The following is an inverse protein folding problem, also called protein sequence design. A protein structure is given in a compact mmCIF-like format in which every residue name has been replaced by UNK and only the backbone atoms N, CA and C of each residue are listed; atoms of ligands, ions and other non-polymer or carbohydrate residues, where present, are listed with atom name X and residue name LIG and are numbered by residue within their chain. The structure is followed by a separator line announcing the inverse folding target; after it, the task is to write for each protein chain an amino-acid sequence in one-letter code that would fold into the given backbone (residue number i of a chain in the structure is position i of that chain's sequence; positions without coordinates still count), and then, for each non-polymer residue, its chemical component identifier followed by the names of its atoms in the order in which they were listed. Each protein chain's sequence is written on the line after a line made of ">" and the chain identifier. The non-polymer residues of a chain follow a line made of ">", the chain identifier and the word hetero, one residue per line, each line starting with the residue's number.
data_IF_107678138964
#
_entry.id   IF_107678138964
#
_cell.length_a   1.000
_cell.length_b   1.000
_cell.length_c   1.000
_cell.angle_alpha   90.00
_cell.angle_beta   90.00
_cell.angle_gamma   90.00
#
_symmetry.space_group_name_H-M   'P 1'
#
loop_
_entity.id
_entity.type
_entity.pdbx_description
1 polymer ?
#
# COMPACT_ATOMS: atom_id res chain seq x y z
N UNK A 1 -19.38 -71.44 41.34
CA UNK A 1 -18.83 -70.11 42.10
C UNK A 1 -17.64 -69.79 41.89
N UNK A 2 -17.46 -68.82 40.78
CA UNK A 2 -15.92 -68.46 40.23
C UNK A 2 -15.04 -67.39 40.62
N UNK A 3 -14.51 -67.65 41.52
CA UNK A 3 -13.44 -66.81 42.08
C UNK A 3 -12.45 -66.12 41.25
N UNK A 4 -12.23 -64.78 40.98
CA UNK A 4 -11.24 -63.93 40.15
C UNK A 4 -10.33 -64.01 40.49
N UNK A 5 -9.14 -64.58 39.55
CA UNK A 5 -7.91 -63.45 39.49
C UNK A 5 -7.59 -62.32 38.46
N UNK A 6 -6.38 -61.65 38.57
CA UNK A 6 -6.79 -60.65 37.57
C UNK A 6 -5.11 -61.02 37.26
N UNK A 7 -5.00 -60.71 36.47
CA UNK A 7 -3.40 -60.82 35.80
C UNK A 7 -3.32 -59.73 35.00
N UNK A 8 -2.12 -58.87 34.99
CA UNK A 8 -1.68 -58.03 34.01
C UNK A 8 -0.33 -58.43 33.54
N UNK A 9 -0.27 -58.41 32.29
CA UNK A 9 0.83 -58.81 30.97
C UNK A 9 1.02 -57.79 30.22
N UNK A 10 2.12 -57.51 30.37
CA UNK A 10 3.08 -56.39 28.95
C UNK A 10 2.88 -56.31 27.49
N UNK A 11 3.00 -55.32 27.22
CA UNK A 11 2.67 -54.78 25.34
C UNK A 11 4.43 -55.85 25.07
N UNK A 12 3.39 -56.69 23.88
CA UNK A 12 4.35 -57.34 23.15
C UNK A 12 4.62 -56.89 22.02
N UNK A 13 6.28 -57.44 21.23
CA UNK A 13 6.53 -57.09 20.10
C UNK A 13 6.87 -55.79 19.50
N UNK A 14 8.28 -55.24 19.75
CA UNK A 14 8.95 -55.28 18.34
C UNK A 14 10.56 -54.51 18.25
N UNK A 15 10.80 -54.72 19.15
CA UNK A 15 12.85 -54.41 19.34
C UNK A 15 13.49 -55.95 19.51
N UNK A 16 13.90 -55.86 17.83
CA UNK A 16 15.01 -56.21 17.41
C UNK A 16 15.15 -56.83 16.15
N UNK A 17 14.89 -56.09 14.94
CA UNK A 17 15.69 -56.49 14.16
C UNK A 17 16.53 -54.98 13.30
N UNK A 18 17.81 -54.68 13.48
CA UNK A 18 18.57 -53.96 12.93
C UNK A 18 18.49 -52.34 13.06
N UNK A 19 19.61 -51.89 14.25
CA UNK A 19 20.84 -51.90 14.21
C UNK A 19 21.61 -52.43 13.22
N UNK A 20 21.69 -50.90 12.12
CA UNK A 20 22.58 -50.44 11.28
C UNK A 20 21.86 -49.24 10.52
N UNK A 21 22.53 -48.06 11.29
CA UNK A 21 22.67 -47.02 10.56
C UNK A 21 22.22 -45.95 11.72
N UNK A 22 24.00 -45.65 13.12
CA UNK A 22 24.34 -44.61 13.52
C UNK A 22 25.36 -44.33 13.24
N UNK A 23 25.85 -43.38 13.03
CA UNK A 23 26.92 -42.58 12.56
C UNK A 23 26.77 -41.53 11.08
N UNK A 24 25.94 -40.53 11.13
CA UNK A 24 27.11 -39.83 10.20
C UNK A 24 26.85 -38.66 10.58
N UNK A 25 27.93 -37.71 11.37
CA UNK A 25 28.11 -36.55 12.38
C UNK A 25 26.94 -35.37 11.71
N UNK A 26 26.76 -34.62 12.60
CA UNK A 26 26.91 -32.91 12.63
C UNK A 26 27.38 -32.54 12.41
N UNK A 27 27.99 -32.59 11.37
CA UNK A 27 28.67 -31.81 10.18
C UNK A 27 27.68 -30.03 9.98
N UNK A 28 27.87 -28.60 10.72
CA UNK A 28 27.46 -27.28 10.21
C UNK A 28 27.19 -27.53 8.48
N UNK A 29 26.14 -27.07 8.26
CA UNK A 29 25.72 -26.53 6.94
C UNK A 29 25.57 -25.09 6.93
N UNK A 30 26.79 -24.32 7.32
CA UNK A 30 27.07 -22.92 7.00
C UNK A 30 27.77 -23.32 5.68
N UNK A 31 26.68 -23.67 4.36
CA UNK A 31 27.04 -23.14 2.94
C UNK A 31 26.51 -22.19 2.39
N UNK A 32 26.31 -20.78 3.13
CA UNK A 32 26.75 -19.98 2.14
C UNK A 32 27.53 -19.95 0.98
N UNK A 33 27.60 -20.99 0.18
CA UNK A 33 28.73 -20.90 -0.95
C UNK A 33 28.70 -19.62 -1.13
N UNK A 34 30.05 -19.43 -1.19
CA UNK A 34 30.15 -17.40 -1.42
C UNK A 34 30.49 -17.61 -2.93
N UNK A 35 29.42 -17.43 -3.33
CA UNK A 35 29.16 -17.06 -5.26
C UNK A 35 30.52 -15.63 -5.25
N UNK A 36 31.39 -16.01 -5.65
CA UNK A 36 32.37 -14.87 -6.33
C UNK A 36 32.44 -14.80 -7.68
N UNK A 37 31.48 -14.01 -8.05
CA UNK A 37 31.07 -14.61 -9.94
C UNK A 37 32.23 -13.45 -10.83
N UNK A 38 32.82 -13.84 -11.57
CA UNK A 38 33.71 -12.94 -12.48
C UNK A 38 33.34 -11.98 -13.18
N UNK A 39 32.13 -12.25 -13.40
CA UNK A 39 31.52 -11.13 -14.09
C UNK A 39 29.57 -10.92 -14.39
N UNK A 40 28.97 -10.17 -14.58
CA UNK A 40 27.26 -9.92 -14.90
C UNK A 40 27.15 -11.17 -15.54
N UNK A 41 27.43 -11.85 -16.23
CA UNK A 41 27.45 -12.63 -17.43
C UNK A 41 27.38 -13.94 -16.64
N UNK A 42 28.27 -14.24 -15.73
CA UNK A 42 28.48 -15.70 -14.93
C UNK A 42 26.99 -15.45 -14.29
N UNK A 43 26.58 -14.72 -13.74
CA UNK A 43 25.17 -15.04 -12.76
C UNK A 43 23.96 -15.60 -13.88
N UNK A 44 23.90 -15.20 -15.71
CA UNK A 44 22.61 -15.45 -16.16
C UNK A 44 23.05 -17.03 -16.38
N UNK A 45 24.08 -17.83 -16.54
CA UNK A 45 24.19 -19.52 -16.16
C UNK A 45 23.48 -19.78 -14.87
N UNK A 46 23.27 -19.29 -13.88
CA UNK A 46 22.64 -19.37 -12.90
C UNK A 46 21.29 -20.08 -13.06
N UNK A 47 20.64 -21.42 -12.75
CA UNK A 47 19.79 -22.04 -13.32
C UNK A 47 18.43 -21.33 -12.12
N UNK A 48 19.10 -21.10 -10.92
CA UNK A 48 17.78 -20.80 -9.59
C UNK A 48 18.04 -19.15 -9.82
N UNK A 49 16.99 -18.30 -9.76
CA UNK A 49 16.55 -17.26 -9.65
C UNK A 49 17.41 -16.53 -8.24
N UNK A 50 17.26 -17.37 -7.37
CA UNK A 50 17.38 -16.79 -5.69
C UNK A 50 18.93 -17.17 -5.71
N UNK A 51 19.66 -17.86 -6.32
CA UNK A 51 21.29 -18.02 -6.69
C UNK A 51 21.80 -16.75 -7.62
N UNK A 52 20.83 -16.97 -9.00
CA UNK A 52 21.51 -15.47 -9.81
C UNK A 52 21.22 -14.12 -9.27
N UNK A 53 20.10 -13.50 -8.01
CA UNK A 53 20.02 -12.90 -7.07
C UNK A 53 21.10 -12.87 -6.50
N UNK A 54 21.16 -13.75 -5.65
CA UNK A 54 23.06 -13.41 -5.01
C UNK A 54 23.77 -13.45 -5.59
N UNK A 55 23.95 -14.06 -6.59
CA UNK A 55 25.20 -13.85 -7.55
C UNK A 55 25.39 -12.25 -8.09
N UNK A 56 24.55 -11.47 -8.49
CA UNK A 56 24.37 -9.97 -8.87
C UNK A 56 24.37 -9.31 -7.72
N UNK A 57 23.94 -9.53 -6.56
CA UNK A 57 24.49 -8.68 -5.69
C UNK A 57 25.88 -8.92 -4.62
N UNK A 58 26.60 -9.66 -4.98
CA UNK A 58 27.44 -10.40 -4.85
C UNK A 58 28.96 -8.96 -5.30
N UNK A 59 28.62 -8.95 -6.83
CA UNK A 59 29.16 -8.14 -8.18
C UNK A 59 29.00 -6.67 -7.56
N UNK A 60 27.23 -6.32 -7.40
CA UNK A 60 27.26 -4.87 -7.47
C UNK A 60 27.54 -4.54 -6.06
N UNK A 61 27.85 -5.27 -5.19
CA UNK A 61 27.76 -4.60 -3.61
C UNK A 61 26.71 -3.32 -3.27
N UNK A 62 25.58 -4.04 -2.52
CA UNK A 62 25.11 -2.86 -1.62
C UNK A 62 25.64 -2.19 -0.65
N UNK A 63 26.63 -1.54 -1.20
CA UNK A 63 27.55 -0.96 -0.07
C UNK A 63 26.34 -0.03 1.14
N UNK A 64 26.00 -0.82 1.90
CA UNK A 64 25.05 -0.05 3.30
C UNK A 64 26.23 0.33 3.81
N UNK A 65 27.31 0.58 3.78
CA UNK A 65 28.88 1.37 4.09
C UNK A 65 29.02 3.06 3.40
N UNK A 66 28.29 3.36 2.31
CA UNK A 66 28.77 4.28 1.16
C UNK A 66 27.99 5.62 2.06
N UNK A 67 27.24 5.82 2.67
CA UNK A 67 26.73 6.98 3.14
C UNK A 67 27.56 7.85 4.03
N UNK A 68 28.84 7.40 4.03
CA UNK A 68 30.19 8.47 4.52
C UNK A 68 31.03 9.15 3.26
N UNK A 69 30.48 9.54 2.22
CA UNK A 69 31.78 9.99 1.36
C UNK A 69 31.41 11.36 1.55
N UNK A 70 32.60 12.36 2.14
CA UNK A 70 32.38 13.99 2.01
C UNK A 70 32.22 14.66 0.92
N UNK A 71 31.61 15.50 0.46
CA UNK A 71 31.92 16.30 -0.74
C UNK A 71 33.08 16.24 -1.25
N UNK A 72 33.45 16.27 -2.64
CA UNK A 72 34.79 17.17 -2.89
C UNK A 72 34.25 18.49 -3.19
N UNK A 73 34.89 19.36 -2.72
CA UNK A 73 34.49 20.75 -2.83
C UNK A 73 35.32 21.15 -4.07
N UNK A 74 34.75 21.62 -5.31
CA UNK A 74 34.99 22.48 -6.23
C UNK A 74 35.15 24.25 -6.00
N UNK A 75 36.51 24.60 -6.51
CA UNK A 75 36.31 26.30 -5.95
C UNK A 75 35.15 26.78 -6.92
N UNK A 76 34.63 27.68 -5.91
CA UNK A 76 33.59 28.62 -6.75
C UNK A 76 33.65 29.46 -8.11
N UNK A 77 35.44 30.00 -8.16
CA UNK A 77 35.81 29.92 -8.84
C UNK A 77 35.86 29.65 -10.65
N UNK A 78 35.72 28.08 -10.45
CA UNK A 78 35.62 27.05 -11.57
C UNK A 78 33.95 26.82 -11.90
N UNK A 79 33.07 26.68 -10.88
CA UNK A 79 31.97 27.17 -11.33
C UNK A 79 31.38 27.96 -11.53
N UNK A 80 31.85 29.38 -11.65
CA UNK A 80 32.00 30.84 -12.04
C UNK A 80 32.19 30.60 -13.07
N UNK A 81 32.95 30.15 -14.14
CA UNK A 81 33.99 30.29 -14.98
C UNK A 81 32.85 29.50 -15.70
N UNK A 82 32.53 27.98 -15.41
CA UNK A 82 31.02 27.13 -16.77
C UNK A 82 29.84 27.69 -17.00
N UNK A 83 29.41 28.71 -16.29
CA UNK A 83 28.24 29.28 -16.06
C UNK A 83 28.65 30.58 -17.00
N UNK A 84 29.30 31.53 -17.36
CA UNK A 84 29.58 32.43 -18.27
C UNK A 84 29.45 31.42 -19.75
N UNK A 85 29.29 30.92 -20.53
CA UNK A 85 30.02 30.92 -21.75
C UNK A 85 28.49 30.38 -22.32
N UNK A 86 27.18 30.01 -21.80
CA UNK A 86 26.29 29.77 -22.18
C UNK A 86 25.37 31.05 -22.52
N UNK A 87 25.70 31.33 -24.04
CA UNK A 87 24.62 32.03 -24.90
C UNK A 87 23.44 31.70 -25.13
N UNK A 88 22.43 32.11 -24.61
CA UNK A 88 20.70 32.15 -24.87
C UNK A 88 20.17 32.51 -26.07
N UNK A 89 19.90 31.37 -26.91
CA UNK A 89 19.22 31.40 -27.96
C UNK A 89 18.13 31.86 -27.01
N UNK A 90 16.61 32.53 -28.26
CA UNK A 90 15.43 32.58 -27.97
C UNK A 90 14.66 31.17 -27.63
N UNK A 91 14.23 30.85 -26.20
CA UNK A 91 13.39 29.86 -26.34
C UNK A 91 12.03 30.53 -26.83
N UNK A 92 11.81 28.78 -27.54
CA UNK A 92 10.25 29.41 -27.39
C UNK A 92 9.06 28.97 -26.41
N UNK A 93 7.96 29.74 -26.53
CA UNK A 93 6.97 29.22 -25.46
C UNK A 93 6.89 27.92 -25.04
N UNK A 94 6.88 27.03 -25.89
CA UNK A 94 7.43 25.76 -24.81
C UNK A 94 8.51 25.37 -23.95
N UNK A 95 9.46 25.60 -24.38
CA UNK A 95 10.32 25.51 -23.86
C UNK A 95 10.80 26.45 -22.49
N UNK A 96 10.28 27.58 -22.52
CA UNK A 96 9.92 28.78 -21.57
C UNK A 96 8.69 28.01 -20.64
N UNK A 97 7.90 27.30 -20.56
CA UNK A 97 7.13 26.76 -19.95
C UNK A 97 7.91 25.23 -19.37
N UNK A 98 8.32 24.69 -19.89
CA UNK A 98 9.47 23.42 -19.73
C UNK A 98 10.26 23.88 -18.67
N UNK A 99 11.36 25.28 -18.88
CA UNK A 99 12.08 25.51 -17.85
C UNK A 99 11.65 26.27 -16.49
N UNK A 100 10.15 26.68 -16.62
CA UNK A 100 9.45 27.37 -15.68
C UNK A 100 8.47 26.24 -14.76
N UNK A 101 8.15 25.12 -15.26
CA UNK A 101 7.95 23.79 -14.44
C UNK A 101 8.90 23.16 -14.12
N UNK A 102 10.11 23.21 -14.71
CA UNK A 102 11.55 22.22 -13.66
C UNK A 102 11.90 22.72 -12.65
N UNK A 103 11.57 24.82 -12.60
CA UNK A 103 12.15 25.42 -11.50
C UNK A 103 11.41 25.27 -10.29
N UNK A 104 10.39 25.04 -10.86
CA UNK A 104 8.95 24.56 -9.77
C UNK A 104 8.93 23.43 -9.12
N UNK A 105 9.65 22.82 -9.67
CA UNK A 105 10.07 21.36 -9.31
C UNK A 105 11.43 20.85 -8.91
N UNK A 106 12.39 21.56 -9.35
CA UNK A 106 13.41 21.57 -8.99
C UNK A 106 13.63 22.59 -7.48
N UNK A 107 13.23 22.09 -5.96
CA UNK A 107 13.71 22.57 -5.00
C UNK A 107 14.81 21.89 -4.00
N UNK A 108 15.58 22.84 -3.80
CA UNK A 108 17.03 22.81 -2.68
C UNK A 108 17.29 21.67 -1.89
N UNK A 109 16.22 20.92 -1.39
CA UNK A 109 15.94 19.61 -0.51
C UNK A 109 17.13 18.33 -0.82
N UNK A 110 17.22 17.83 0.76
CA UNK A 110 18.31 16.74 0.68
C UNK A 110 18.26 16.04 -0.67
N UNK A 111 19.40 15.29 -0.81
CA UNK A 111 19.40 14.33 -1.87
C UNK A 111 18.38 13.20 -1.96
N UNK A 112 17.00 12.61 -3.10
CA UNK A 112 16.63 11.50 -2.39
C UNK A 112 17.47 10.23 -2.34
N UNK A 113 17.62 9.35 -1.14
CA UNK A 113 18.22 8.30 -1.54
C UNK A 113 17.45 6.98 -1.58
N UNK A 114 17.25 6.38 -2.92
CA UNK A 114 16.86 5.45 -3.23
C UNK A 114 16.49 4.01 -1.93
N UNK A 115 17.46 3.83 -1.29
CA UNK A 115 17.96 2.80 -0.08
C UNK A 115 17.27 3.59 0.74
N UNK A 116 16.82 4.54 1.62
CA UNK A 116 16.05 4.77 2.37
C UNK A 116 14.63 5.68 2.25
N UNK A 117 14.13 6.14 0.90
CA UNK A 117 13.10 7.21 0.98
C UNK A 117 12.32 6.03 0.76
N UNK A 118 11.24 5.97 1.75
CA UNK A 118 9.59 5.22 1.17
C UNK A 118 9.17 5.98 0.44
N UNK A 119 8.79 6.96 0.48
CA UNK A 119 8.06 7.25 -0.57
C UNK A 119 8.97 6.66 -2.12
N UNK A 120 9.93 7.38 -2.32
CA UNK A 120 10.71 6.79 -3.83
C UNK A 120 10.63 5.53 -3.96
N UNK A 121 11.24 4.72 -2.79
CA UNK A 121 10.39 3.68 -3.22
C UNK A 121 9.24 2.59 -4.03
N UNK A 122 8.50 3.17 -2.89
CA UNK A 122 6.93 3.10 -3.02
C UNK A 122 6.34 3.70 -4.83
N UNK A 123 6.96 5.01 -4.98
CA UNK A 123 6.67 5.80 -6.42
C UNK A 123 7.77 6.13 -7.29
N UNK A 124 8.64 5.49 -7.26
CA UNK A 124 10.04 5.40 -8.12
C UNK A 124 10.13 6.79 -8.61
N UNK A 125 10.18 8.17 -7.59
CA UNK A 125 10.17 9.39 -8.20
C UNK A 125 11.41 9.64 -8.86
N UNK A 126 12.58 9.30 -7.97
CA UNK A 126 14.60 9.45 -8.55
C UNK A 126 14.35 8.51 -9.50
N UNK A 127 15.54 9.47 -10.49
CA UNK A 127 15.39 8.36 -12.02
C UNK A 127 16.14 7.16 -11.47
N UNK A 128 17.19 6.92 -10.34
CA UNK A 128 17.73 5.64 -10.29
C UNK A 128 16.48 4.58 -9.19
N UNK A 129 15.33 4.66 -9.08
CA UNK A 129 14.43 4.23 -8.31
C UNK A 129 13.10 3.89 -9.41
N UNK A 130 13.55 4.11 -11.15
CA UNK A 130 12.55 3.73 -12.12
C UNK A 130 12.80 2.30 -12.41
N UNK A 131 11.91 1.79 -12.70
CA UNK A 131 11.94 0.06 -12.86
C UNK A 131 11.28 0.18 -14.52
N UNK A 132 10.70 1.30 -14.98
CA UNK A 132 10.61 1.39 -16.37
C UNK A 132 8.62 0.82 -16.52
N UNK A 133 7.92 0.74 -17.33
CA UNK A 133 6.55 0.76 -17.40
C UNK A 133 6.05 -0.25 -17.71
N UNK A 134 4.74 -0.33 -17.38
CA UNK A 134 4.06 -1.72 -17.06
C UNK A 134 4.35 -2.87 -16.56
N UNK A 135 5.13 -2.43 -14.96
CA UNK A 135 5.88 -3.20 -14.08
C UNK A 135 4.66 -3.24 -13.19
N UNK A 136 3.53 -4.27 -12.61
CA UNK A 136 2.81 -4.51 -11.82
C UNK A 136 3.31 -4.74 -10.50
N UNK A 137 2.85 -3.65 -9.68
CA UNK A 137 3.74 -3.57 -8.07
C UNK A 137 2.20 -3.42 -7.21
N UNK A 138 2.39 -3.93 -5.88
CA UNK A 138 1.46 -3.64 -4.80
C UNK A 138 1.03 -2.02 -5.07
N UNK A 139 -0.52 -1.49 -4.76
CA UNK A 139 -0.59 -0.31 -4.84
C UNK A 139 -1.13 -0.12 -3.41
N UNK A 140 -1.85 -0.34 -2.66
CA UNK A 140 -2.91 -0.45 -1.43
C UNK A 140 -2.20 -2.16 -0.92
N UNK A 141 -2.08 -1.68 0.62
CA UNK A 141 -2.14 -3.67 1.47
C UNK A 141 -2.69 -4.63 0.47
N UNK A 142 -2.26 -5.69 0.33
CA UNK A 142 -2.42 -6.56 0.06
C UNK A 142 -3.17 -8.05 1.10
N UNK A 143 -4.06 -7.80 1.61
CA UNK A 143 -4.23 -8.11 2.57
C UNK A 143 -5.74 -9.83 2.35
N UNK A 144 -5.70 -10.70 3.45
CA UNK A 144 -6.86 -11.43 3.80
C UNK A 144 -7.37 -11.02 5.59
N UNK A 145 -8.15 -10.74 5.87
CA UNK A 145 -9.00 -10.68 7.06
C UNK A 145 -10.25 -11.59 7.20
N UNK A 146 -9.99 -13.21 7.37
CA UNK A 146 -10.60 -14.20 7.85
C UNK A 146 -12.02 -13.73 8.94
N UNK A 147 -11.27 -13.09 10.10
CA UNK A 147 -12.35 -12.07 11.36
C UNK A 147 -12.29 -11.07 11.39
N UNK A 148 -13.05 -10.34 10.60
CA UNK A 148 -13.52 -8.90 10.21
C UNK A 148 -15.02 -8.69 11.25
N UNK A 149 -14.80 -8.53 12.61
CA UNK A 149 -16.21 -8.12 13.31
C UNK A 149 -16.67 -6.83 13.44
N UNK A 150 -17.85 -6.09 12.92
CA UNK A 150 -18.35 -5.00 13.05
C UNK A 150 -19.29 -4.50 14.54
N UNK A 151 -19.46 -3.87 15.26
CA UNK A 151 -20.06 -3.31 16.42
C UNK A 151 -21.97 -3.26 16.35
N UNK A 152 -21.61 -2.80 14.89
CA UNK A 152 -23.45 -2.65 14.10
C UNK A 152 -23.29 -2.41 13.06
N UNK A 153 -24.46 -3.56 12.91
CA UNK A 153 -24.56 -3.82 11.07
C UNK A 153 -25.46 -3.16 10.41
N UNK A 154 -25.06 -2.52 9.47
CA UNK A 154 -25.74 -2.01 8.23
C UNK A 154 -26.93 -2.87 7.45
N UNK A 155 -28.37 -3.06 8.58
CA UNK A 155 -28.56 -3.91 7.99
C UNK A 155 -30.01 -3.38 6.47
N UNK A 156 -29.92 -1.72 6.63
CA UNK A 156 -30.95 -1.36 6.07
C UNK A 156 -29.94 0.18 5.15
N UNK A 157 -29.04 -0.23 4.61
CA UNK A 157 -28.46 0.69 4.20
C UNK A 157 -29.49 2.01 3.08
N UNK A 158 -29.34 2.92 3.11
CA UNK A 158 -30.08 4.45 2.55
C UNK A 158 -29.23 5.59 2.21
N UNK A 159 -30.09 6.13 1.46
CA UNK A 159 -29.11 7.81 1.19
C UNK A 159 -30.61 8.21 0.54
N UNK A 160 -29.84 9.62 0.82
CA UNK A 160 -30.93 10.74 0.10
C UNK A 160 -31.85 10.25 -1.22
N UNK A 161 -31.05 9.33 -2.27
CA UNK A 161 -31.75 9.09 -3.09
C UNK A 161 -32.60 8.25 -3.06
N UNK A 162 -34.16 7.68 -3.07
CA UNK A 162 -35.53 7.22 -2.89
C UNK A 162 -34.85 5.91 -3.20
N UNK A 163 -34.02 6.02 -4.75
CA UNK A 163 -34.15 4.17 -5.27
C UNK A 163 -33.12 4.16 -4.44
N UNK A 164 -32.25 3.96 -3.82
CA UNK A 164 -30.93 3.94 -3.25
C UNK A 164 -31.32 3.35 -1.79
N UNK A 165 -32.88 3.01 -0.71
CA UNK A 165 -32.95 2.51 -0.43
C UNK A 165 -33.22 1.36 0.07
N UNK A 166 -33.11 0.50 0.97
CA UNK A 166 -33.22 -0.93 1.49
C UNK A 166 -34.15 -0.82 2.43
N UNK A 167 -35.29 -1.29 2.37
CA UNK A 167 -36.62 -1.83 3.02
C UNK A 167 -36.70 -2.97 3.94
N UNK A 168 -36.03 -3.75 2.59
CA UNK A 168 -35.89 -5.34 3.75
C UNK A 168 -34.81 -5.54 4.35
N UNK A 169 -34.54 -6.24 5.55
CA UNK A 169 -33.23 -5.83 6.09
C UNK A 169 -32.26 -7.32 5.48
N UNK A 170 -31.05 -7.03 5.39
CA UNK A 170 -30.73 -8.05 4.81
C UNK A 170 -29.54 -8.86 5.86
N UNK A 171 -30.70 -9.76 6.97
CA UNK A 171 -30.01 -10.34 7.76
C UNK A 171 -28.61 -10.75 7.75
N UNK A 172 -27.94 -9.34 8.42
CA UNK A 172 -26.41 -9.65 8.33
C UNK A 172 -26.08 -10.92 9.78
N UNK A 173 -24.83 -10.92 9.44
CA UNK A 173 -23.60 -11.51 10.82
C UNK A 173 -22.52 -10.37 11.26
N UNK A 174 -22.60 -10.57 12.51
CA UNK A 174 -21.60 -9.18 12.71
C UNK A 174 -19.77 -9.48 12.63
N UNK A 175 -19.71 -10.82 12.10
CA UNK A 175 -18.45 -10.89 12.06
C UNK A 175 -18.46 -11.59 10.12
N UNK A 176 -17.31 -11.18 9.62
CA UNK A 176 -17.15 -11.46 8.18
C UNK A 176 -15.66 -11.59 7.83
N UNK A 177 -15.77 -11.95 6.87
CA UNK A 177 -14.25 -12.21 6.01
C UNK A 177 -14.33 -10.73 5.46
N UNK A 178 -13.00 -10.40 5.57
CA UNK A 178 -12.88 -9.06 4.89
C UNK A 178 -11.20 -9.42 4.02
N UNK A 179 -11.03 -8.81 2.40
CA UNK A 179 -9.68 -8.60 2.06
C UNK A 179 -10.00 -7.12 0.85
N UNK A 180 -8.53 -7.77 0.34
CA UNK A 180 -7.83 -6.40 -0.12
C UNK A 180 -7.29 -7.10 -1.17
N UNK A 181 -7.24 -6.48 -2.49
CA UNK A 181 -6.12 -6.92 -4.17
C UNK A 181 -6.07 -4.94 -4.28
N UNK A 182 -4.61 -4.67 -4.40
CA UNK A 182 -4.54 -3.50 -4.61
C UNK A 182 -3.09 -3.63 -5.44
N UNK A 183 -3.66 -3.06 -6.73
CA UNK A 183 -1.93 -3.29 -8.08
C UNK A 183 -2.10 -1.33 -8.55
N UNK A 184 -1.10 -1.38 -8.82
CA UNK A 184 -0.83 -0.48 -9.66
C UNK A 184 0.35 -0.82 -11.00
N UNK A 185 0.57 0.14 -11.95
CA UNK A 185 1.63 0.14 -13.03
C UNK A 185 1.91 1.34 -13.50
N UNK A 186 3.25 1.33 -14.07
CA UNK A 186 3.56 2.89 -14.34
C UNK A 186 3.34 2.89 -15.76
N UNK A 187 2.15 3.50 -16.16
CA UNK A 187 1.88 3.98 -18.05
C UNK A 187 2.78 4.65 -18.76
N UNK A 188 3.13 5.85 -18.31
CA UNK A 188 4.22 6.73 -19.19
C UNK A 188 5.08 7.19 -17.60
N UNK A 189 7.09 7.26 -17.81
CA UNK A 189 7.48 7.91 -17.55
C UNK A 189 8.07 9.46 -17.92
N UNK A 190 8.45 10.42 -17.15
CA UNK A 190 8.83 11.43 -17.51
C UNK A 190 8.49 12.37 -18.78
N UNK A 191 7.07 12.88 -18.12
CA UNK A 191 6.46 13.77 -18.71
C UNK A 191 7.20 14.85 -19.29
N UNK A 192 8.12 15.34 -18.34
CA UNK A 192 8.40 16.53 -18.14
C UNK A 192 9.99 16.59 -17.98
N UNK A 193 11.47 16.73 -18.55
CA UNK A 193 12.36 16.35 -18.71
C UNK A 193 12.91 15.02 -17.89
N UNK A 194 13.12 14.75 -16.38
CA UNK A 194 13.30 13.36 -16.06
C UNK A 194 12.43 13.42 -14.74
N UNK A 195 10.70 13.96 -14.76
CA UNK A 195 10.30 13.79 -13.55
C UNK A 195 8.37 13.97 -14.61
N UNK A 196 7.70 13.77 -13.49
CA UNK A 196 6.26 13.46 -13.83
C UNK A 196 5.69 12.07 -14.75
N UNK A 197 5.03 11.29 -13.99
CA UNK A 197 4.83 9.77 -14.01
C UNK A 197 3.31 9.68 -13.96
N UNK A 198 3.02 8.91 -15.04
CA UNK A 198 1.45 8.29 -15.09
C UNK A 198 1.36 7.05 -14.27
N UNK A 199 0.32 7.26 -13.47
CA UNK A 199 0.26 5.35 -12.86
C UNK A 199 -0.91 5.19 -13.03
N UNK A 200 -1.29 4.06 -13.50
CA UNK A 200 -2.52 3.56 -13.25
C UNK A 200 -2.75 2.28 -12.45
N UNK A 201 -4.06 2.79 -11.38
CA UNK A 201 -4.30 2.06 -10.17
C UNK A 201 -5.52 1.06 -9.82
N UNK A 202 -5.64 0.19 -9.39
CA UNK A 202 -6.97 -0.63 -8.96
C UNK A 202 -6.42 -1.32 -8.09
N UNK A 203 -7.69 -0.61 -6.81
CA UNK A 203 -8.01 -1.39 -5.40
C UNK A 203 -9.45 -1.99 -5.65
N UNK A 204 -8.95 -3.13 -4.97
CA UNK A 204 -10.56 -3.69 -4.61
C UNK A 204 -11.13 -4.59 -3.28
N UNK A 205 -11.96 -3.83 -2.79
CA UNK A 205 -11.99 -3.99 -1.18
C UNK A 205 -13.25 -4.77 -1.00
N UNK A 206 -13.26 -6.29 -0.50
CA UNK A 206 -14.87 -6.94 -0.75
C UNK A 206 -14.97 -7.25 0.74
N UNK A 207 -16.03 -7.84 1.29
CA UNK A 207 -17.00 -8.24 2.56
C UNK A 207 -18.00 -9.38 2.11
N UNK A 208 -17.34 -10.68 2.75
CA UNK A 208 -18.12 -11.71 2.73
C UNK A 208 -18.55 -12.31 4.12
N UNK A 209 -19.99 -12.52 3.88
CA UNK A 209 -20.40 -13.18 5.25
C UNK A 209 -20.35 -14.78 5.44
N UNK A 210 -18.97 -15.13 5.22
CA UNK A 210 -18.58 -16.61 5.60
C UNK A 210 -19.17 -17.37 6.34
N UNK A 211 -19.84 -17.07 7.33
CA UNK A 211 -20.32 -17.53 8.71
C UNK A 211 -21.33 -17.30 8.58
N UNK A 212 -22.63 -16.88 7.32
CA UNK A 212 -23.75 -16.33 7.60
C UNK A 212 -24.19 -17.71 6.58
N UNK A 213 -24.17 -18.78 6.89
CA UNK A 213 -24.71 -20.13 6.80
C UNK A 213 -26.73 -19.39 5.73
N UNK A 214 -27.15 -19.17 7.02
CA UNK A 214 -28.72 -19.31 7.11
C UNK A 214 -29.07 -18.68 4.98
N UNK A 215 -28.23 -17.74 4.97
CA UNK A 215 -28.18 -16.45 3.75
C UNK A 215 -27.30 -16.98 2.31
N UNK A 216 -26.56 -18.30 2.85
CA UNK A 216 -25.67 -18.75 1.64
C UNK A 216 -24.62 -18.00 1.67
N UNK A 217 -24.09 -17.78 2.55
CA UNK A 217 -22.48 -16.98 2.51
C UNK A 217 -22.15 -15.99 1.40
N UNK A 218 -23.33 -15.25 1.41
CA UNK A 218 -23.03 -14.08 0.25
C UNK A 218 -22.05 -12.80 1.15
N UNK A 219 -21.47 -12.59 -0.57
CA UNK A 219 -20.72 -10.76 -0.06
C UNK A 219 -21.58 -10.24 -0.23
N UNK A 220 -21.52 -9.83 0.85
CA UNK A 220 -22.21 -8.27 1.10
C UNK A 220 -21.83 -7.08 0.53
N UNK A 221 -20.35 -6.32 0.73
CA UNK A 221 -20.31 -5.69 -0.33
C UNK A 221 -18.55 -5.86 -1.12
N UNK A 222 -18.87 -4.91 -2.10
CA UNK A 222 -17.84 -5.34 -2.82
C UNK A 222 -17.04 -3.40 -3.58
N UNK A 223 -16.31 -3.10 -2.97
CA UNK A 223 -15.65 -2.05 -3.93
C UNK A 223 -15.00 -1.95 -4.63
N UNK A 224 -14.73 -1.04 -6.12
CA UNK A 224 -14.06 -1.34 -7.30
C UNK A 224 -13.20 -0.12 -7.46
N UNK A 225 -11.95 0.62 -7.00
CA UNK A 225 -11.63 1.78 -7.09
C UNK A 225 -10.27 2.04 -8.36
N UNK A 226 -10.22 2.14 -9.47
CA UNK A 226 -9.26 2.57 -10.27
C UNK A 226 -9.19 3.69 -9.98
N UNK A 227 -7.73 3.76 -10.54
CA UNK A 227 -7.49 5.44 -10.56
C UNK A 227 -6.32 5.77 -11.51
N UNK A 228 -6.09 6.71 -12.19
CA UNK A 228 -4.91 7.16 -12.82
C UNK A 228 -4.48 8.71 -12.12
N UNK A 229 -3.22 8.46 -11.66
CA UNK A 229 -2.36 9.01 -10.85
C UNK A 229 -1.02 9.70 -11.47
N UNK A 230 -1.03 11.82 -11.72
CA UNK A 230 -0.01 12.12 -12.31
C UNK A 230 0.57 12.11 -10.92
N UNK A 231 2.16 12.12 -11.04
CA UNK A 231 2.66 11.65 -9.45
C UNK A 231 4.26 12.31 -10.50
N UNK A 232 4.41 13.39 -9.14
CA UNK A 232 5.67 14.48 -9.42
C UNK A 232 6.54 14.13 -8.04
N UNK A 233 7.74 14.14 -8.36
CA UNK A 233 9.13 13.98 -7.55
C UNK A 233 9.01 15.41 -6.91
N UNK A 234 9.03 16.06 -5.73
CA UNK A 234 9.41 17.25 -5.59
C UNK A 234 10.52 17.18 -4.46
N UNK A 235 10.85 17.94 -3.76
CA UNK A 235 12.20 18.37 -3.10
C UNK A 235 12.80 19.04 -1.82
N UNK A 236 11.85 19.88 -1.16
CA UNK A 236 11.50 20.89 0.27
C UNK A 236 11.52 20.32 1.58
N UNK A 237 11.53 21.24 2.33
CA UNK A 237 11.53 21.27 3.66
C UNK A 237 10.61 21.49 4.21
N UNK A 238 9.51 20.89 5.13
CA UNK A 238 9.01 22.01 5.59
C UNK A 238 8.41 20.93 6.87
N UNK A 239 8.26 22.42 8.12
CA UNK A 239 8.15 22.00 9.34
C UNK A 239 9.18 20.32 10.09
N UNK A 240 10.72 20.30 9.04
CA UNK A 240 11.34 18.70 9.40
C UNK A 240 10.83 17.62 8.94
N UNK A 241 10.15 17.43 8.00
CA UNK A 241 10.04 17.09 6.80
C UNK A 241 10.41 17.05 5.42
N UNK A 242 10.36 16.08 5.41
CA UNK A 242 10.82 15.99 3.20
C UNK A 242 9.50 16.03 2.65
N UNK A 243 8.96 17.02 1.96
CA UNK A 243 8.30 17.01 0.69
C UNK A 243 9.31 16.44 -0.12
N UNK A 244 8.54 15.38 -0.80
CA UNK A 244 8.92 14.21 -1.65
C UNK A 244 7.84 14.42 -3.13
N UNK A 245 6.74 14.25 -2.74
CA UNK A 245 5.67 13.64 -4.21
C UNK A 245 4.60 14.72 -4.05
N UNK A 246 4.34 15.48 -4.72
CA UNK A 246 3.29 16.02 -5.67
C UNK A 246 2.56 15.20 -6.27
N UNK A 247 1.22 15.14 -6.58
CA UNK A 247 0.39 14.11 -7.27
C UNK A 247 -1.05 14.72 -7.48
N UNK A 248 -1.74 14.66 -8.64
CA UNK A 248 -2.82 14.70 -8.67
C UNK A 248 -3.76 13.61 -9.43
N UNK A 249 -4.86 12.76 -8.84
CA UNK A 249 -5.16 11.99 -9.26
C UNK A 249 -6.81 11.90 -9.61
N UNK A 250 -6.98 11.37 -10.59
CA UNK A 250 -8.56 10.61 -10.72
C UNK A 250 -9.16 9.88 -10.15
N UNK A 251 -9.74 9.80 -9.77
CA UNK A 251 -10.64 8.21 -8.79
C UNK A 251 -11.75 7.97 -9.25
N UNK A 252 -12.22 6.90 -9.79
CA UNK A 252 -13.61 6.13 -9.43
C UNK A 252 -13.51 5.25 -8.46
N UNK A 253 -14.81 5.67 -7.54
CA UNK A 253 -15.36 4.00 -6.68
C UNK A 253 -16.48 3.95 -6.56
N UNK A 254 -16.95 3.02 -7.05
CA UNK A 254 -18.39 2.48 -6.85
C UNK A 254 -18.64 0.21 -6.42
N UNK A 255 -18.98 0.63 -5.95
CA UNK A 255 -19.34 -0.89 -5.36
C UNK A 255 -20.40 -1.82 -6.54
N UNK A 256 -21.06 -1.70 -7.75
CA UNK A 256 -20.95 -2.31 -8.74
C UNK A 256 -22.41 -3.14 -8.35
N UNK A 257 -22.89 -2.54 -7.72
CA UNK A 257 -24.26 -3.10 -7.83
C UNK A 257 -25.38 -2.42 -8.34
N UNK A 258 -26.88 -3.10 -8.55
CA UNK A 258 -28.24 -2.27 -8.63
C UNK A 258 -28.63 -1.50 -7.82
N UNK A 259 -29.62 -0.66 -8.19
CA UNK A 259 -30.50 -0.26 -7.10
C UNK A 259 -31.47 -1.37 -6.08
N UNK A 260 -31.53 -1.25 -4.76
CA UNK A 260 -31.08 -0.17 -4.25
C UNK A 260 -30.05 -0.43 -3.74
N UNK A 261 -29.16 -1.35 -3.86
CA UNK A 261 -27.49 -1.11 -3.36
C UNK A 261 -26.75 -0.61 -3.77
N UNK A 262 -26.73 0.07 -4.72
CA UNK A 262 -25.89 1.03 -5.78
C UNK A 262 -25.19 2.27 -4.94
N UNK A 263 -24.10 2.49 -5.02
CA UNK A 263 -23.18 3.07 -4.43
C UNK A 263 -22.01 3.66 -5.48
N UNK A 264 -21.69 5.09 -5.54
CA UNK A 264 -20.62 5.04 -6.47
C UNK A 264 -20.46 6.76 -6.24
N UNK A 265 -19.04 7.28 -6.48
CA UNK A 265 -18.66 8.57 -6.92
C UNK A 265 -17.52 8.67 -7.40
N UNK A 266 -17.12 9.57 -8.05
CA UNK A 266 -15.73 10.17 -9.10
C UNK A 266 -14.95 11.13 -8.01
N UNK A 267 -13.70 11.40 -8.01
CA UNK A 267 -12.81 12.34 -7.30
C UNK A 267 -11.72 12.50 -8.14
N UNK A 268 -11.45 14.10 -7.90
CA UNK A 268 -9.96 14.55 -7.90
C UNK A 268 -9.59 14.91 -7.15
N UNK A 269 -8.48 14.19 -6.82
CA UNK A 269 -7.51 14.09 -5.36
C UNK A 269 -5.95 14.77 -5.68
N UNK A 270 -5.48 15.85 -4.64
CA UNK A 270 -4.40 16.12 -4.33
C UNK A 270 -3.59 15.59 -4.00
N UNK A 271 -2.75 14.69 -4.10
CA UNK A 271 -1.36 14.00 -3.26
C UNK A 271 -0.58 14.71 -2.81
N UNK A 272 -0.08 15.21 -1.80
CA UNK A 272 0.51 15.38 -1.08
C UNK A 272 1.77 14.73 -0.23
N UNK A 273 2.83 14.12 -0.62
CA UNK A 273 3.78 12.95 0.36
C UNK A 273 5.29 13.75 0.90
N UNK A 274 5.04 13.66 2.03
CA UNK A 274 5.98 13.81 3.14
C UNK A 274 6.98 12.98 3.66
N UNK A 275 7.98 12.54 4.19
CA UNK A 275 8.77 11.95 5.18
C UNK A 275 9.92 12.32 5.72
N UNK A 276 10.53 11.29 6.60
CA UNK A 276 11.50 11.56 7.29
C UNK A 276 12.24 10.39 7.98
N UNK A 277 12.73 9.38 8.16
CA UNK A 277 13.49 8.13 7.96
C UNK A 277 12.72 7.20 8.05
N UNK A 278 12.00 6.65 8.93
CA UNK A 278 11.06 5.33 9.00
C UNK A 278 9.47 5.85 9.04
N UNK A 279 9.47 7.01 9.08
CA UNK A 279 8.17 7.99 8.67
C UNK A 279 7.57 8.34 7.04
N UNK A 280 6.57 8.00 6.75
CA UNK A 280 6.10 8.88 5.52
C UNK A 280 4.39 9.49 5.57
N UNK A 281 3.89 10.43 5.50
CA UNK A 281 2.82 11.03 5.54
C UNK A 281 2.67 11.50 4.03
N UNK A 282 0.87 11.00 3.87
CA UNK A 282 0.45 11.32 2.70
C UNK A 282 -0.80 12.28 3.15
N UNK A 283 -0.99 13.19 2.46
CA UNK A 283 -1.83 14.17 3.05
C UNK A 283 -2.60 14.23 1.62
N UNK A 284 -4.44 14.33 1.73
CA UNK A 284 -5.23 14.18 0.39
C UNK A 284 -6.31 14.60 0.01
N UNK A 285 -6.56 16.02 -0.01
CA UNK A 285 -7.64 16.77 -0.01
C UNK A 285 -8.34 16.39 -1.37
N UNK A 286 -9.41 16.19 -1.69
CA UNK A 286 -9.90 15.92 -3.13
C UNK A 286 -11.50 16.60 -3.05
N UNK A 287 -11.97 16.75 -4.39
CA UNK A 287 -13.09 17.74 -5.03
C UNK A 287 -13.40 16.19 -5.34
N UNK A 288 -15.02 16.35 -5.16
CA UNK A 288 -16.02 14.77 -5.28
C UNK A 288 -16.48 16.04 -6.51
N UNK A 289 -16.50 15.30 -7.82
CA UNK A 289 -17.59 15.44 -9.07
C UNK A 289 -18.88 15.10 -8.79
N UNK A 290 -19.70 16.16 -8.93
CA UNK A 290 -21.40 16.26 -8.33
C UNK A 290 -21.69 15.10 -9.67
N UNK A 291 -22.86 14.55 -9.67
CA UNK A 291 -23.58 13.91 -10.83
C UNK A 291 -24.92 14.44 -10.90
N UNK A 292 -26.19 14.29 -11.77
CA UNK A 292 -26.90 14.72 -11.63
C UNK A 292 -28.03 14.06 -10.39
N UNK A 293 -28.82 14.94 -9.88
CA UNK A 293 -29.25 14.23 -8.70
C UNK A 293 -30.69 12.84 -8.61
N UNK A 294 -30.74 12.97 -9.90
CA UNK A 294 -31.76 11.97 -10.45
C UNK A 294 -30.30 10.20 -10.91
N UNK A 295 -29.33 10.42 -10.75
CA UNK A 295 -28.38 9.41 -11.06
C UNK A 295 -27.79 9.30 -9.84
N UNK A 296 -27.15 10.28 -9.41
CA UNK A 296 -27.04 10.44 -7.90
C UNK A 296 -27.07 9.24 -6.64
N UNK A 297 -26.29 8.45 -6.70
CA UNK A 297 -26.63 7.35 -5.64
C UNK A 297 -26.05 7.29 -4.62
N UNK A 298 -25.71 8.49 -4.28
CA UNK A 298 -25.40 9.34 -2.36
C UNK A 298 -24.88 10.30 -2.56
N UNK A 299 -25.60 11.31 -2.62
CA UNK A 299 -25.39 12.69 -3.14
C UNK A 299 -24.79 13.30 -1.53
N UNK A 300 -24.97 13.01 -0.69
CA UNK A 300 -24.84 13.29 1.14
C UNK A 300 -22.66 12.62 1.00
N UNK A 301 -22.47 11.86 0.03
CA UNK A 301 -21.25 11.05 0.40
C UNK A 301 -19.66 11.97 1.50
N UNK A 302 -19.92 12.90 0.83
CA UNK A 302 -18.84 14.61 1.45
C UNK A 302 -19.88 14.98 2.39
N UNK A 303 -20.51 14.69 3.20
CA UNK A 303 -20.28 14.98 4.48
C UNK A 303 -20.31 13.84 5.16
N UNK A 304 -20.03 12.37 5.24
CA UNK A 304 -19.57 11.42 5.94
C UNK A 304 -18.59 11.03 6.13
N UNK A 305 -17.95 10.94 4.26
CA UNK A 305 -16.77 10.41 4.27
C UNK A 305 -15.95 11.70 3.69
N UNK A 306 -15.96 13.13 3.40
CA UNK A 306 -15.55 14.15 3.42
C UNK A 306 -14.79 14.52 2.12
N UNK A 307 -13.73 15.35 2.97
CA UNK A 307 -13.23 16.00 1.44
C UNK A 307 -11.78 16.31 1.44
N UNK A 308 -11.27 15.33 2.64
CA UNK A 308 -9.77 15.02 2.22
C UNK A 308 -9.54 13.76 3.14
N UNK A 309 -8.64 13.04 3.53
CA UNK A 309 -7.40 11.96 4.47
C UNK A 309 -6.29 12.47 5.07
N UNK A 310 -5.46 12.36 5.79
CA UNK A 310 -4.29 12.10 6.09
C UNK A 310 -3.76 10.83 6.22
N UNK A 311 -2.77 10.14 6.34
CA UNK A 311 -2.67 8.74 6.12
C UNK A 311 -1.25 8.83 6.58
N UNK A 312 -0.68 8.16 7.86
CA UNK A 312 0.39 8.70 8.59
C UNK A 312 0.98 6.85 8.48
N UNK A 313 2.56 6.47 7.60
CA UNK A 313 2.87 5.28 7.73
C UNK A 313 4.28 5.75 9.04
N UNK A 314 4.21 4.34 9.67
CA UNK A 314 5.66 4.65 10.58
C UNK A 314 6.29 2.93 10.28
N UNK A 315 7.30 2.59 10.04
CA UNK A 315 8.16 1.72 10.07
C UNK A 315 9.25 1.40 11.10
N UNK A 316 9.33 0.02 12.49
CA UNK A 316 10.08 0.21 13.30
C UNK A 316 10.70 -1.36 13.18
N UNK A 317 11.14 -1.92 12.67
CA UNK A 317 11.81 -2.92 12.61
C UNK A 317 11.35 -3.84 11.30
N UNK A 318 10.71 -4.78 11.52
CA UNK A 318 9.82 -5.73 10.40
C UNK A 318 8.46 -5.24 10.87
N UNK A 319 7.83 -4.00 11.72
CA UNK A 319 6.50 -4.17 11.86
C UNK A 319 6.45 -2.67 11.06
N UNK A 320 5.31 -2.61 10.45
CA UNK A 320 4.73 -1.49 9.85
C UNK A 320 3.14 -1.09 10.69
N UNK A 321 3.34 0.05 10.78
CA UNK A 321 2.21 0.70 11.74
C UNK A 321 1.28 1.77 10.52
N UNK A 322 -0.12 1.93 10.13
CA UNK A 322 -0.33 2.91 9.57
C UNK A 322 -1.28 3.59 10.38
N UNK A 323 -2.00 4.81 10.49
CA UNK A 323 -2.69 5.48 10.43
C UNK A 323 -3.83 6.27 9.53
N UNK A 324 -4.66 6.21 9.62
CA UNK A 324 -5.38 6.88 8.14
C UNK A 324 -6.96 7.75 9.14
N UNK A 325 -6.46 9.24 8.62
CA UNK A 325 -7.61 10.11 9.74
C UNK A 325 -8.72 10.83 8.42
N UNK A 326 -9.96 10.66 8.14
CA UNK A 326 -10.80 11.29 7.27
C UNK A 326 -11.75 12.35 8.34
N UNK A 327 -11.78 13.09 8.05
CA UNK A 327 -13.13 14.05 7.86
C UNK A 327 -13.96 14.60 6.61
N UNK A 328 -14.98 15.23 7.52
CA UNK A 328 -16.43 15.92 6.70
C UNK A 328 -15.66 17.04 6.10
N UNK A 329 -14.86 18.08 7.28
CA UNK A 329 -13.99 19.47 7.47
C UNK A 329 -16.04 20.19 7.61
N UNK A 330 -16.76 19.39 8.32
CA UNK A 330 -18.01 20.35 8.63
C UNK A 330 -18.06 20.41 10.04
N UNK A 331 -18.63 21.60 10.90
CA UNK A 331 -18.15 21.76 12.22
C UNK A 331 -19.96 21.14 12.73
N UNK A 332 -19.81 21.17 14.13
CA UNK A 332 -21.25 21.17 14.90
C UNK A 332 -21.99 19.75 14.39
N UNK A 333 -22.94 19.75 14.33
CA UNK A 333 -23.72 18.11 14.09
C UNK A 333 -23.18 17.34 13.25
N UNK A 334 -22.66 18.23 11.84
CA UNK A 334 -22.44 17.41 11.37
C UNK A 334 -20.66 17.40 10.90
N UNK A 335 -20.37 17.25 11.95
CA UNK A 335 -18.81 16.93 12.20
C UNK A 335 -18.54 15.07 12.07
N UNK A 336 -18.53 14.66 10.56
CA UNK A 336 -18.44 13.43 10.49
C UNK A 336 -16.96 12.69 10.21
N UNK A 337 -16.71 11.72 10.26
CA UNK A 337 -15.24 11.26 9.83
C UNK A 337 -14.68 9.87 10.64
N UNK A 338 -13.63 9.50 10.07
CA UNK A 338 -13.09 8.01 10.34
C UNK A 338 -11.68 7.91 10.99
N UNK A 339 -11.65 6.76 11.74
CA UNK A 339 -9.94 6.69 11.98
C UNK A 339 -9.84 5.09 11.57
N UNK A 340 -8.86 5.20 10.87
CA UNK A 340 -8.28 3.52 11.01
C UNK A 340 -6.53 2.99 11.21
N UNK A 341 -6.41 1.96 12.00
CA UNK A 341 -5.36 1.50 12.12
C UNK A 341 -4.82 0.57 11.75
N UNK A 342 -4.20 0.17 11.24
CA UNK A 342 -3.25 -1.30 10.42
C UNK A 342 -2.22 -1.24 11.63
N UNK A 343 -1.09 -3.05 11.78
CA UNK A 343 -0.38 -2.96 12.16
C UNK A 343 -0.53 -4.27 11.38
N UNK A 344 0.82 -4.08 10.25
CA UNK A 344 1.86 -5.45 9.99
C UNK A 344 2.68 -6.02 11.09
N UNK A 345 3.06 -7.04 11.06
CA UNK A 345 3.79 -7.64 12.07
C UNK A 345 4.59 -8.47 11.44
N UNK A 346 5.85 -9.69 11.76
CA UNK A 346 6.62 -11.02 10.89
C UNK A 346 5.59 -11.62 11.19
N UNK A 347 5.96 -12.74 10.34
CA UNK A 347 5.41 -14.33 10.62
C UNK A 347 6.30 -14.83 10.16
N UNK A 348 6.62 -15.22 8.82
CA UNK A 348 7.84 -15.78 8.20
C UNK A 348 8.11 -14.87 6.53
N UNK A 349 9.11 -14.98 6.28
CA UNK A 349 9.75 -14.10 4.63
C UNK A 349 8.60 -12.60 4.56
N UNK A 350 8.39 -12.69 3.42
CA UNK A 350 6.84 -11.54 3.05
C UNK A 350 5.82 -11.99 3.86
N UNK A 351 5.17 -12.89 4.36
CA UNK A 351 3.74 -13.08 4.76
C UNK A 351 4.03 -12.15 6.28
N UNK A 352 3.12 -11.52 6.29
CA UNK A 352 2.42 -10.99 8.03
C UNK A 352 1.81 -11.48 8.58
N UNK A 353 0.99 -11.23 9.52
CA UNK A 353 0.15 -10.96 10.18
C UNK A 353 -0.74 -9.72 10.07
N UNK A 354 -1.80 -9.63 10.17
CA UNK A 354 -2.36 -8.00 9.97
C UNK A 354 -3.37 -7.99 10.66
N UNK A 355 -3.04 -7.00 11.77
CA UNK A 355 -4.58 -6.29 12.11
C UNK A 355 -4.68 -4.86 11.83
N UNK A 356 -6.18 -4.99 12.36
CA UNK A 356 -6.80 -3.60 11.31
C UNK A 356 -7.57 -3.14 12.61
N UNK A 357 -8.34 -2.05 13.10
CA UNK A 357 -9.03 -0.99 13.74
C UNK A 357 -9.83 -0.16 12.92
N UNK A 358 -10.73 -0.18 12.87
CA UNK A 358 -11.58 1.40 12.44
C UNK A 358 -12.62 1.76 12.94
N UNK A 359 -12.59 2.61 13.02
CA UNK A 359 -13.99 3.43 13.84
C UNK A 359 -14.50 4.85 12.89
N UNK A 360 -16.14 4.79 13.09
CA UNK A 360 -16.47 5.81 12.00
C UNK A 360 -17.34 5.81 10.86
N UNK A 361 -17.48 6.52 9.73
CA UNK A 361 -18.20 6.41 9.08
C UNK A 361 -17.42 6.14 7.44
N UNK A 362 -17.60 5.11 6.65
CA UNK A 362 -17.70 4.73 4.81
C UNK A 362 -16.62 4.02 5.25
N UNK A 363 -16.56 2.88 6.03
CA UNK A 363 -15.42 1.83 6.08
C UNK A 363 -15.87 1.02 4.69
N UNK A 364 -16.90 1.37 3.98
CA UNK A 364 -17.15 0.59 2.31
C UNK A 364 -18.23 1.76 2.13
N UNK A 365 -18.35 1.23 0.80
CA UNK A 365 -19.01 2.41 0.10
C UNK A 365 -20.78 2.43 0.94
N UNK A 366 -21.49 1.10 0.79
CA UNK A 366 -22.79 0.89 1.49
C UNK A 366 -22.98 1.57 2.99
N UNK A 367 -21.65 1.50 3.52
CA UNK A 367 -21.41 1.76 4.77
C UNK A 367 -21.26 2.94 5.09
N UNK A 368 -21.11 4.14 3.47
CA UNK A 368 -20.61 5.75 3.89
C UNK A 368 -20.94 6.25 5.14
N UNK A 369 -22.27 6.13 5.43
CA UNK A 369 -23.21 7.05 5.96
C UNK A 369 -23.56 6.58 7.32
N UNK A 370 -23.08 4.98 7.48
CA UNK A 370 -23.52 4.32 8.72
C UNK A 370 -21.82 4.13 9.63
N UNK A 371 -22.31 4.30 10.78
CA UNK A 371 -21.09 4.35 12.18
C UNK A 371 -21.22 3.38 12.43
N UNK A 372 -19.83 2.46 12.78
CA UNK A 372 -19.56 1.60 13.19
C UNK A 372 -18.44 1.42 13.53
N UNK A 373 -17.84 0.77 14.49
CA UNK A 373 -16.41 0.29 14.94
C UNK A 373 -16.02 -1.46 14.49
N UNK A 374 -14.88 -1.39 13.69
CA UNK A 374 -14.69 -2.70 12.92
C UNK A 374 -13.03 -3.32 13.35
N UNK A 375 -13.21 -4.27 13.88
CA UNK A 375 -11.83 -5.22 14.16
C UNK A 375 -11.72 -6.13 13.22
N UNK A 376 -10.49 -6.39 12.81
CA UNK A 376 -9.95 -7.59 12.10
C UNK A 376 -8.62 -8.17 11.97
N UNK A 377 -8.65 -9.42 12.29
CA UNK A 377 -7.05 -10.36 12.16
C UNK A 377 -6.98 -10.81 10.80
N UNK A 378 -5.72 -10.85 10.40
CA UNK A 378 -5.63 -11.61 9.72
C UNK A 378 -3.89 -11.88 8.92
N UNK A 379 -4.04 -11.35 7.80
CA UNK A 379 -2.39 -11.83 7.37
C UNK A 379 -2.45 -11.17 5.63
N UNK A 380 -0.88 -10.59 5.76
CA UNK A 380 -0.67 -9.71 4.20
C UNK A 380 0.30 -9.75 3.38
N UNK A 381 0.54 -9.92 2.49
CA UNK A 381 1.79 -10.08 1.76
C UNK A 381 2.15 -9.03 0.76
N UNK A 382 1.84 -8.13 0.79
CA UNK A 382 2.31 -6.99 0.07
C UNK A 382 1.99 -5.82 0.78
N UNK A 383 2.42 -4.78 1.73
CA UNK A 383 2.00 -3.54 2.87
C UNK A 383 2.64 -2.35 1.75
N UNK A 384 2.28 -1.29 2.45
CA UNK A 384 2.50 0.00 2.47
C UNK A 384 3.76 0.25 1.89
N UNK A 385 4.96 -0.56 2.34
CA UNK A 385 6.35 0.36 2.29
C UNK A 385 7.34 -0.89 2.48
#
# INVERSE_FOLDING_TARGET
>A
MSFKNFERTPLNLSIFMMLSFGWVASACADDTASINPASTQACVALESNADRLACYDAIFKVDTASSAQAPVVVSEQRAAKELQVVKEEPQGLKAKIEDKVENLFSVHGAKIDPNSSLLDKRWELSPDSKLGTWNIRAHQPVYLLPAYWSSNKNEFPHSPNPQNTVDEAQDLKSTEAKFQISLKTKAVENLIGDNGDLWLGYTQSSRWQVYNEDESRPFRETNYEPEASLIFRTNYDILGLHGRLLGLTFNHQSNGRSDPLSRSWNRVMLNLGFEKDNFALMVRPWYRLDEDAKDDNNPDIKDYVGRGDVTAFYRWKENEFSLMLRHSLKGGDDSHGAAQFDWAFPIKGKLRGHFQLFDGYGESLIDYNHRATYVGLGVSLMNAY
#
